data_IF_824981446424
#
_entry.id   IF_824981446424
#
_cell.length_a   1.000
_cell.length_b   1.000
_cell.length_c   1.000
_cell.angle_alpha   90.00
_cell.angle_beta   90.00
_cell.angle_gamma   90.00
#
_symmetry.space_group_name_H-M   'P 1'
#
loop_
_entity.id
_entity.type
_entity.pdbx_description
1 polymer ?
#
# COMPACT_ATOMS: atom_id res chain seq x y z
N UNK A 1 11.31 21.73 -3.80
CA UNK A 1 10.99 20.54 -3.35
C UNK A 1 9.55 20.18 -2.99
N UNK A 2 9.09 19.12 -3.45
CA UNK A 2 7.53 18.78 -3.42
C UNK A 2 7.36 18.15 -1.86
N UNK A 3 8.36 17.70 -1.67
CA UNK A 3 8.49 17.14 0.32
C UNK A 3 9.50 18.11 0.40
N UNK A 4 9.29 18.93 1.20
CA UNK A 4 10.72 19.66 2.20
C UNK A 4 10.99 18.96 3.52
N UNK A 5 12.36 19.13 3.83
CA UNK A 5 12.48 17.99 5.03
C UNK A 5 11.91 18.90 6.20
N UNK A 6 12.36 19.94 6.53
CA UNK A 6 11.50 20.86 7.77
C UNK A 6 10.17 21.61 7.24
N UNK A 7 9.36 20.60 6.42
CA UNK A 7 7.44 21.84 6.40
C UNK A 7 6.61 20.73 6.00
N UNK A 8 5.15 20.80 7.15
CA UNK A 8 4.45 19.91 6.30
C UNK A 8 4.11 19.91 5.29
N UNK A 9 4.01 18.37 4.72
CA UNK A 9 3.37 18.31 2.63
C UNK A 9 2.27 17.88 3.06
N UNK A 10 1.43 18.21 3.98
CA UNK A 10 -0.26 17.80 3.81
C UNK A 10 -1.11 18.82 5.32
N UNK A 11 -2.15 19.10 4.65
CA UNK A 11 -2.70 19.72 5.76
C UNK A 11 -3.90 18.68 6.30
N UNK A 12 -4.47 18.70 7.63
CA UNK A 12 -5.68 18.24 7.62
C UNK A 12 -6.59 19.24 8.16
N UNK A 13 -7.89 18.99 7.61
CA UNK A 13 -8.50 20.23 7.82
C UNK A 13 -10.20 19.26 7.89
N UNK A 14 -10.94 20.42 9.22
CA UNK A 14 -12.65 19.82 8.45
C UNK A 14 -13.05 20.78 7.88
N UNK A 15 -14.14 19.62 7.19
CA UNK A 15 -15.40 20.61 6.46
C UNK A 15 -15.89 21.57 7.22
N UNK A 16 -16.12 22.52 6.35
CA UNK A 16 -16.77 23.72 6.88
C UNK A 16 -18.34 23.30 7.51
N UNK A 17 -18.78 22.57 6.86
CA UNK A 17 -20.18 22.03 6.75
C UNK A 17 -20.31 21.13 7.90
N UNK A 18 -19.45 20.55 8.39
CA UNK A 18 -19.50 19.59 9.54
C UNK A 18 -18.93 20.26 10.80
N UNK A 19 -18.37 21.76 10.89
CA UNK A 19 -18.83 22.16 12.19
C UNK A 19 -19.46 23.40 12.16
N UNK A 20 -20.29 23.66 11.35
CA UNK A 20 -21.91 24.41 11.11
C UNK A 20 -22.68 23.43 11.99
N UNK A 21 -22.53 22.20 11.77
CA UNK A 21 -23.88 21.22 12.02
C UNK A 21 -23.18 20.98 13.99
N UNK A 22 -22.02 20.59 14.25
CA UNK A 22 -21.44 20.90 15.77
C UNK A 22 -21.88 22.17 16.47
N UNK A 23 -22.50 22.81 15.93
CA UNK A 23 -22.63 24.14 16.58
C UNK A 23 -21.65 24.88 17.60
N UNK A 24 -20.43 24.53 16.86
CA UNK A 24 -19.04 24.66 17.73
C UNK A 24 -19.34 26.36 17.53
N UNK A 25 -19.19 26.91 19.11
CA UNK A 25 -18.52 28.28 19.11
C UNK A 25 -16.98 28.29 18.52
N UNK A 26 -16.69 29.45 18.16
CA UNK A 26 -15.20 30.01 17.95
C UNK A 26 -14.12 29.40 18.61
N UNK A 27 -14.49 28.71 19.88
CA UNK A 27 -13.24 28.76 20.95
C UNK A 27 -13.42 26.91 20.54
N UNK A 28 -14.19 25.92 20.12
CA UNK A 28 -14.10 24.85 19.61
C UNK A 28 -13.42 24.97 18.36
N UNK A 29 -13.62 25.87 17.73
CA UNK A 29 -12.98 25.95 16.19
C UNK A 29 -10.67 25.90 16.67
N UNK A 30 -11.17 26.48 17.65
CA UNK A 30 -9.91 26.64 17.93
C UNK A 30 -9.20 25.12 18.50
N UNK A 31 -9.48 24.54 19.25
CA UNK A 31 -9.21 23.37 20.08
C UNK A 31 -9.28 22.43 18.80
N UNK A 32 -10.10 22.51 18.25
CA UNK A 32 -9.91 21.16 16.93
C UNK A 32 -9.11 21.64 16.02
N UNK A 33 -8.60 22.84 15.42
CA UNK A 33 -7.55 23.13 14.80
C UNK A 33 -6.03 22.94 15.46
N UNK A 34 -5.76 22.42 16.65
CA UNK A 34 -5.02 22.55 17.81
C UNK A 34 -4.45 21.33 17.48
N UNK A 35 -6.05 20.53 17.77
CA UNK A 35 -5.75 18.94 17.83
C UNK A 35 -5.72 18.18 16.86
N UNK A 36 -6.00 18.74 15.56
CA UNK A 36 -5.45 18.65 14.12
C UNK A 36 -4.36 19.01 13.98
N UNK A 37 -3.64 19.82 14.38
CA UNK A 37 -2.03 19.87 14.04
C UNK A 37 -1.36 18.90 15.21
N UNK A 38 -1.73 18.47 16.07
CA UNK A 38 -0.91 17.43 16.53
C UNK A 38 -0.77 16.13 15.73
N UNK A 39 -1.88 15.76 15.44
CA UNK A 39 -2.51 14.88 14.78
C UNK A 39 -1.53 14.98 13.62
N UNK A 40 -1.44 15.98 13.05
CA UNK A 40 -0.51 15.98 11.23
C UNK A 40 0.75 16.13 12.06
N UNK A 41 1.15 16.15 12.63
CA UNK A 41 2.87 16.28 13.42
C UNK A 41 3.09 14.83 13.90
N UNK A 42 2.55 14.39 14.81
CA UNK A 42 2.40 12.52 14.92
C UNK A 42 2.40 11.82 13.77
N UNK A 43 1.59 11.98 12.81
CA UNK A 43 1.41 11.48 11.16
C UNK A 43 2.78 11.48 10.49
N UNK A 44 3.31 13.28 10.54
CA UNK A 44 4.39 13.26 9.76
C UNK A 44 5.76 11.97 10.41
N UNK A 45 5.44 12.37 12.18
CA UNK A 45 6.97 11.50 12.74
C UNK A 45 7.17 10.24 11.89
N UNK A 46 5.92 9.85 11.90
CA UNK A 46 5.53 8.09 11.81
C UNK A 46 5.82 7.61 9.99
N UNK A 47 5.51 8.41 9.79
CA UNK A 47 5.36 8.36 8.21
C UNK A 47 7.15 8.74 7.43
N UNK A 48 7.75 9.85 7.72
CA UNK A 48 9.20 10.08 7.99
C UNK A 48 9.92 8.57 8.75
N UNK A 49 9.23 8.01 10.33
CA UNK A 49 10.00 6.98 10.72
C UNK A 49 10.04 5.66 9.58
N UNK A 50 9.11 5.55 8.65
CA UNK A 50 8.67 4.27 7.90
C UNK A 50 9.16 5.07 6.38
N UNK A 51 9.83 6.19 6.32
CA UNK A 51 11.19 6.22 5.04
C UNK A 51 10.09 6.42 4.53
N UNK A 52 8.71 7.16 4.29
CA UNK A 52 7.98 7.07 3.44
C UNK A 52 8.57 8.44 2.36
N UNK A 53 9.10 9.82 2.71
CA UNK A 53 9.64 10.65 1.99
C UNK A 53 10.19 10.36 0.72
N UNK A 54 11.05 8.93 0.78
CA UNK A 54 12.22 8.26 0.08
C UNK A 54 11.59 7.69 -1.06
N UNK A 55 10.39 6.62 -0.65
CA UNK A 55 9.62 6.53 -1.48
C UNK A 55 8.91 7.44 -2.67
N UNK A 56 8.57 8.16 -2.02
CA UNK A 56 7.67 9.22 -2.68
C UNK A 56 8.55 9.94 -3.81
N UNK A 57 10.01 9.81 -3.53
CA UNK A 57 11.12 10.61 -4.71
C UNK A 57 11.13 9.32 -5.25
N UNK A 58 11.26 8.15 -5.22
CA UNK A 58 11.68 6.82 -5.89
C UNK A 58 10.10 6.72 -6.87
N UNK A 59 9.19 6.74 -6.57
CA UNK A 59 7.84 6.63 -7.21
C UNK A 59 7.45 8.00 -8.10
N UNK A 60 8.00 9.00 -7.86
CA UNK A 60 8.03 10.82 -8.53
C UNK A 60 8.71 10.39 -10.06
N UNK A 61 9.78 9.60 -9.79
CA UNK A 61 11.41 9.35 -10.74
C UNK A 61 10.60 8.04 -11.61
N UNK A 62 9.56 7.26 -11.74
CA UNK A 62 8.92 6.93 -11.89
C UNK A 62 8.16 7.34 -12.72
N UNK A 63 6.87 8.09 -12.47
CA UNK A 63 6.20 8.50 -13.17
C UNK A 63 6.64 9.88 -13.92
N UNK A 64 7.82 10.49 -13.22
CA UNK A 64 8.53 11.42 -14.74
C UNK A 64 8.76 10.50 -15.86
N UNK A 65 9.44 9.27 -15.56
CA UNK A 65 9.83 8.83 -16.93
C UNK A 65 9.06 7.41 -17.38
N UNK A 66 7.66 6.89 -16.85
CA UNK A 66 7.23 6.47 -17.57
C UNK A 66 5.35 6.51 -17.18
N UNK A 67 5.08 7.64 -16.57
CA UNK A 67 3.73 7.92 -16.22
C UNK A 67 2.76 7.19 -15.33
N UNK A 68 3.75 6.08 -14.58
CA UNK A 68 3.04 5.05 -14.08
C UNK A 68 3.80 4.85 -12.77
N UNK A 69 3.04 4.76 -11.48
CA UNK A 69 4.29 4.24 -10.19
C UNK A 69 2.97 3.34 -9.57
N UNK A 70 3.20 2.18 -8.80
CA UNK A 70 2.47 1.49 -8.10
C UNK A 70 2.98 1.77 -6.36
N UNK A 71 2.69 1.95 -5.32
CA UNK A 71 3.29 2.21 -3.93
C UNK A 71 2.25 1.43 -3.47
N UNK A 72 2.76 0.76 -2.57
CA UNK A 72 1.84 -0.14 -1.26
C UNK A 72 2.38 0.27 -0.09
N UNK A 73 1.30 0.61 0.58
CA UNK A 73 1.01 0.94 2.29
C UNK A 73 1.13 0.14 3.07
N UNK A 74 1.53 -0.53 3.11
CA UNK A 74 1.00 -1.93 4.33
C UNK A 74 0.98 -1.61 5.92
N UNK A 75 -0.45 -1.61 6.35
CA UNK A 75 -0.06 -1.32 7.75
C UNK A 75 1.25 -1.89 8.70
N UNK A 76 1.89 -1.07 9.19
CA UNK A 76 2.52 -1.43 10.34
C UNK A 76 3.90 -1.97 9.63
N UNK A 77 4.23 -1.31 8.17
CA UNK A 77 5.20 -1.57 7.49
C UNK A 77 5.82 -0.65 6.65
N UNK A 78 7.16 -0.59 6.68
CA UNK A 78 7.74 0.13 5.28
C UNK A 78 7.04 0.24 4.03
N UNK A 79 6.81 1.50 3.37
CA UNK A 79 6.34 1.32 2.12
C UNK A 79 7.02 1.01 1.18
N UNK A 80 6.02 0.45 -0.04
CA UNK A 80 7.21 -0.40 -1.46
C UNK A 80 6.71 0.30 -1.99
N UNK A 81 7.43 0.77 -3.39
CA UNK A 81 7.29 1.13 -4.73
C UNK A 81 7.66 -0.09 -5.53
N UNK A 82 6.94 -0.43 -6.12
CA UNK A 82 7.05 -1.70 -7.56
C UNK A 82 7.89 -0.89 -8.29
N UNK A 83 8.82 -1.82 -9.33
CA UNK A 83 9.04 -1.42 -10.54
C UNK A 83 8.03 -1.70 -12.23
N UNK A 84 7.92 -0.69 -12.50
CA UNK A 84 7.04 -0.76 -13.70
C UNK A 84 6.69 -2.18 -14.35
N UNK A 85 8.12 -3.24 -14.47
CA UNK A 85 7.88 -4.12 -14.95
C UNK A 85 7.31 -5.58 -14.11
N UNK A 86 7.57 -4.80 -12.96
CA UNK A 86 6.87 -6.37 -12.08
C UNK A 86 5.54 -5.97 -11.63
N UNK A 87 4.52 -5.24 -12.13
CA UNK A 87 3.00 -5.21 -11.96
C UNK A 87 2.30 -5.10 -13.31
N UNK A 88 0.93 -5.52 -13.10
CA UNK A 88 0.39 -5.30 -14.33
C UNK A 88 -1.16 -4.95 -13.59
N UNK A 89 -1.66 -3.88 -14.25
CA UNK A 89 -3.07 -3.50 -13.82
C UNK A 89 -3.98 -3.59 -14.76
N UNK A 90 -5.18 -3.79 -14.72
CA UNK A 90 -6.70 -4.10 -15.32
C UNK A 90 -7.19 -3.03 -14.66
N UNK A 91 -7.80 -2.00 -16.00
CA UNK A 91 -9.00 -0.98 -15.49
C UNK A 91 -10.08 -1.31 -16.57
N UNK A 92 -11.60 -1.08 -15.92
CA UNK A 92 -12.33 -0.85 -17.11
C UNK A 92 -12.41 0.55 -18.11
N UNK A 93 -12.93 0.35 -18.98
CA UNK A 93 -13.06 1.65 -19.96
C UNK A 93 -13.18 2.67 -19.60
N UNK A 94 -13.41 2.83 -18.34
CA UNK A 94 -13.80 4.27 -17.71
C UNK A 94 -12.63 4.63 -17.22
N UNK A 95 -11.64 3.54 -16.90
CA UNK A 95 -9.89 3.67 -16.23
C UNK A 95 -10.33 3.73 -14.88
N UNK A 96 -11.58 2.80 -14.08
CA UNK A 96 -11.29 2.54 -13.23
C UNK A 96 -10.58 1.35 -12.74
N UNK A 97 -9.51 1.29 -11.48
CA UNK A 97 -9.03 -0.23 -11.41
C UNK A 97 -10.04 -1.22 -11.21
N UNK A 98 -9.95 -2.35 -11.66
CA UNK A 98 -10.33 -3.60 -11.49
C UNK A 98 -9.31 -4.91 -10.89
N UNK A 99 -7.81 -4.62 -11.27
CA UNK A 99 -6.99 -6.00 -10.90
C UNK A 99 -5.56 -5.30 -10.90
N UNK A 100 -5.01 -5.61 -9.82
CA UNK A 100 -3.57 -5.81 -9.90
C UNK A 100 -2.86 -6.76 -9.55
N UNK A 101 -1.86 -7.21 -10.34
CA UNK A 101 -0.87 -8.16 -10.00
C UNK A 101 0.27 -7.95 -9.78
N UNK A 102 1.06 -8.23 -8.75
CA UNK A 102 2.35 -8.22 -8.63
C UNK A 102 3.58 -8.90 -8.33
N UNK A 103 4.16 -8.74 -9.55
CA UNK A 103 5.37 -10.10 -9.65
C UNK A 103 6.12 -10.00 -8.32
N UNK A 104 6.93 -10.77 -7.60
CA UNK A 104 8.04 -10.54 -6.74
C UNK A 104 9.10 -12.09 -7.02
N UNK A 105 9.96 -11.74 -6.31
CA UNK A 105 11.05 -12.44 -6.38
C UNK A 105 11.59 -12.92 -4.84
N UNK A 106 11.17 -13.78 -4.39
CA UNK A 106 11.31 -14.04 -3.24
C UNK A 106 12.55 -15.47 -2.84
N UNK A 107 13.52 -14.73 -1.72
CA UNK A 107 13.88 -15.99 -1.33
C UNK A 107 13.63 -16.53 0.06
N UNK A 108 13.77 -18.29 -0.69
CA UNK A 108 12.93 -19.37 0.74
C UNK A 108 13.59 -18.89 2.39
N UNK A 109 15.18 -17.88 2.03
CA UNK A 109 15.44 -17.81 3.41
C UNK A 109 14.76 -16.95 4.22
N UNK A 110 13.92 -16.16 3.73
CA UNK A 110 13.37 -14.87 3.49
C UNK A 110 12.10 -15.30 4.17
N UNK A 111 11.40 -16.75 4.32
CA UNK A 111 10.06 -17.11 4.33
C UNK A 111 9.77 -17.62 5.50
N UNK A 112 9.06 -17.62 6.58
CA UNK A 112 8.82 -18.32 7.66
C UNK A 112 8.02 -19.85 7.12
N UNK A 113 7.99 -20.77 8.23
CA UNK A 113 8.06 -22.14 7.92
C UNK A 113 6.42 -22.55 7.42
N UNK A 114 5.82 -21.48 7.92
CA UNK A 114 3.95 -21.94 7.28
C UNK A 114 3.74 -21.45 6.27
N UNK A 115 4.61 -20.25 5.62
CA UNK A 115 4.43 -19.91 4.13
C UNK A 115 5.42 -20.95 2.96
N UNK A 116 6.84 -21.29 3.39
CA UNK A 116 7.51 -22.30 3.45
C UNK A 116 7.02 -23.38 2.67
N UNK A 117 6.36 -24.14 3.69
CA UNK A 117 5.57 -25.21 3.32
C UNK A 117 4.19 -24.98 2.59
N UNK A 118 3.56 -24.37 2.54
CA UNK A 118 2.60 -23.53 1.59
C UNK A 118 2.79 -23.47 0.54
N UNK A 119 3.91 -22.77 0.36
CA UNK A 119 4.63 -23.11 -1.29
C UNK A 119 5.26 -24.38 -1.69
N UNK A 120 5.66 -25.30 -0.92
CA UNK A 120 5.95 -26.40 -1.36
C UNK A 120 4.91 -27.08 -1.77
N UNK A 121 3.83 -27.25 -1.50
CA UNK A 121 2.71 -27.85 -1.71
C UNK A 121 2.26 -27.32 -2.47
N UNK A 122 2.98 -26.31 -3.73
CA UNK A 122 2.14 -26.03 -5.14
C UNK A 122 3.06 -26.69 -6.20
N UNK A 123 3.96 -27.58 -5.63
CA UNK A 123 5.28 -28.37 -5.98
C UNK A 123 6.99 -26.99 -6.57
N UNK A 124 6.80 -25.68 -6.27
CA UNK A 124 8.04 -25.29 -5.89
C UNK A 124 9.12 -25.37 -4.83
N UNK A 125 10.26 -25.86 -5.66
CA UNK A 125 11.25 -25.82 -4.69
C UNK A 125 11.65 -24.56 -3.84
N UNK A 126 11.97 -24.71 -2.58
CA UNK A 126 11.86 -23.72 -1.58
C UNK A 126 13.01 -24.26 -0.64
N UNK A 127 13.82 -25.37 -0.88
CA UNK A 127 15.00 -25.38 -0.19
C UNK A 127 16.12 -24.53 0.23
N UNK A 128 16.42 -23.75 1.39
CA UNK A 128 16.95 -22.97 1.23
C UNK A 128 18.71 -23.33 1.05
N UNK A 129 19.12 -22.30 0.10
CA UNK A 129 20.68 -22.65 -0.43
C UNK A 129 20.41 -23.32 -1.63
N UNK A 130 19.69 -24.17 -2.28
CA UNK A 130 19.29 -24.85 -3.09
C UNK A 130 18.65 -23.98 -4.62
N UNK A 131 17.62 -23.28 -3.98
CA UNK A 131 16.89 -22.88 -5.03
C UNK A 131 16.96 -20.91 -4.33
N UNK A 132 17.55 -20.42 -5.46
CA UNK A 132 17.93 -18.55 -5.33
C UNK A 132 16.56 -17.96 -4.67
N UNK A 133 15.36 -18.05 -6.03
CA UNK A 133 14.16 -17.38 -5.76
C UNK A 133 12.83 -17.91 -6.27
N UNK A 134 11.88 -17.57 -5.58
CA UNK A 134 10.44 -18.47 -5.72
C UNK A 134 9.69 -16.76 -6.44
N UNK A 135 8.70 -17.37 -7.40
CA UNK A 135 7.63 -16.28 -7.91
C UNK A 135 6.40 -16.47 -7.33
N UNK A 136 6.66 -15.31 -6.61
CA UNK A 136 5.43 -15.10 -6.15
C UNK A 136 4.69 -14.29 -6.55
N UNK A 137 2.79 -14.46 -7.00
CA UNK A 137 2.45 -13.05 -7.55
C UNK A 137 1.07 -12.41 -6.68
N UNK A 138 1.25 -11.52 -6.06
CA UNK A 138 0.37 -11.02 -5.12
C UNK A 138 -0.81 -10.30 -5.80
N UNK A 139 -1.72 -10.54 -5.85
CA UNK A 139 -2.99 -10.48 -6.45
C UNK A 139 -3.68 -9.46 -5.96
N UNK A 140 -4.60 -8.21 -6.31
CA UNK A 140 -5.62 -7.13 -5.24
C UNK A 140 -6.49 -7.31 -6.73
N UNK A 141 -7.88 -7.38 -6.12
CA UNK A 141 -8.86 -7.25 -7.34
C UNK A 141 -10.26 -7.24 -6.43
N UNK A 142 -10.87 -6.21 -7.28
CA UNK A 142 -12.05 -5.49 -6.94
C UNK A 142 -13.46 -6.70 -7.16
N UNK A 143 -14.22 -6.82 -5.99
CA UNK A 143 -15.46 -7.55 -6.21
C UNK A 143 -16.34 -7.05 -5.74
N UNK A 144 -17.93 -7.02 -6.16
CA UNK A 144 -18.44 -6.60 -5.70
C UNK A 144 -19.88 -7.30 -4.92
N UNK A 145 -19.83 -7.04 -3.57
CA UNK A 145 -20.29 -8.04 -2.43
C UNK A 145 -21.65 -6.74 -1.79
N UNK A 146 -23.02 -8.19 -2.10
CA UNK A 146 -23.95 -7.05 -1.81
C UNK A 146 -24.26 -5.66 -2.38
N UNK A 147 -23.24 -5.61 -3.47
CA UNK A 147 -24.02 -4.01 -4.32
C UNK A 147 -22.87 -3.34 -4.00
N UNK A 148 -21.90 -3.25 -3.05
CA UNK A 148 -20.80 -2.30 -2.32
C UNK A 148 -19.38 -2.83 -3.04
N UNK A 149 -18.32 -2.07 -3.58
CA UNK A 149 -17.30 -3.14 -4.21
C UNK A 149 -16.25 -3.05 -3.02
N UNK A 150 -15.50 -4.06 -2.56
CA UNK A 150 -14.55 -4.61 -1.98
C UNK A 150 -13.39 -4.76 -2.29
N UNK A 151 -12.56 -4.76 -1.70
CA UNK A 151 -11.21 -5.48 -2.47
C UNK A 151 -10.69 -6.62 -1.31
N UNK A 152 -10.34 -7.46 -2.34
CA UNK A 152 -9.48 -8.89 -2.24
C UNK A 152 -8.15 -9.22 -2.61
N UNK A 153 -7.39 -9.38 -1.46
CA UNK A 153 -5.81 -9.58 -1.80
C UNK A 153 -5.71 -11.25 -1.27
N UNK A 154 -4.64 -11.95 -2.51
CA UNK A 154 -4.57 -13.20 -2.25
C UNK A 154 -3.13 -12.74 -2.64
N UNK A 155 -2.06 -14.44 -2.22
CA UNK A 155 -0.73 -14.72 -2.98
C UNK A 155 -0.86 -15.80 -3.92
N UNK A 156 -0.69 -16.37 -4.53
CA UNK A 156 0.03 -17.24 -5.52
C UNK A 156 0.93 -17.44 -5.99
N UNK A 157 1.65 -19.24 -6.14
CA UNK A 157 2.73 -19.65 -6.76
C UNK A 157 2.52 -20.35 -7.75
N UNK A 158 2.97 -20.92 -8.70
CA UNK A 158 2.71 -21.86 -9.82
C UNK A 158 1.17 -22.18 -10.07
N UNK A 159 0.31 -21.12 -9.69
CA UNK A 159 -1.29 -21.01 -10.00
C UNK A 159 -2.81 -21.46 -8.97
N UNK A 160 -1.66 -21.59 -7.55
CA UNK A 160 -2.14 -22.09 -6.41
C UNK A 160 -2.10 -21.07 -5.31
N UNK A 161 -3.11 -20.88 -4.78
CA UNK A 161 -3.33 -20.10 -3.75
C UNK A 161 -2.87 -20.48 -2.68
N UNK A 162 -1.78 -19.23 -1.92
CA UNK A 162 -0.77 -19.38 -0.48
C UNK A 162 -1.07 -18.60 0.35
N UNK A 163 -1.54 -18.73 1.62
CA UNK A 163 -1.88 -17.94 2.48
C UNK A 163 -3.47 -17.81 2.79
N UNK A 164 -3.86 -16.91 3.58
CA UNK A 164 -5.84 -16.44 3.67
C UNK A 164 -5.85 -15.64 2.75
N UNK A 165 -7.02 -15.06 2.47
CA UNK A 165 -7.58 -14.21 1.36
C UNK A 165 -7.88 -13.04 2.60
N UNK A 166 -7.03 -11.80 2.24
CA UNK A 166 -7.42 -10.73 3.15
C UNK A 166 -8.24 -9.79 2.00
N UNK A 167 -9.76 -9.28 2.72
CA UNK A 167 -10.88 -8.80 2.73
C UNK A 167 -11.19 -7.31 2.84
#
# INVERSE_FOLDING_TARGET
>A
SLFPVNAKFFRLAVDEGALQELGAFKQAETEVQEALSQIEDTLLDDLEAMGLRIKLYEALRQIVSSGNALIHLPFGNAPRVYRLDSYVVERDPRGNLLKIVVQQHVSPLVLDEKTRSAISATGADVTPGKTKTVEVFTVVERVINQGEPHWKEWQEVNGKRIGPLVT
#
